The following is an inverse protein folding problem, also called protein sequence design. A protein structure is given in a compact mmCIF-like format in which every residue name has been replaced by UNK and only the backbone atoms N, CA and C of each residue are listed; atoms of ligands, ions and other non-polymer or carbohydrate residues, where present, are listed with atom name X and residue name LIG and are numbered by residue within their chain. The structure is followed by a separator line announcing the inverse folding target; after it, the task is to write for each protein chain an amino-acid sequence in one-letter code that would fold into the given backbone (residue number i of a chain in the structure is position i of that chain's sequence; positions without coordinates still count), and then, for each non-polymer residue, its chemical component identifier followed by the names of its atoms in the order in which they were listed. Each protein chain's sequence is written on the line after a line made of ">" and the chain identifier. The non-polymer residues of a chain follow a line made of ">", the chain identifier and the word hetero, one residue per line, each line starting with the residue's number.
data_IF_863639746445
#
_entry.id   IF_863639746445
#
_cell.length_a   1.000
_cell.length_b   1.000
_cell.length_c   1.000
_cell.angle_alpha   90.00
_cell.angle_beta   90.00
_cell.angle_gamma   90.00
#
_symmetry.space_group_name_H-M   'P 1'
#
loop_
_entity.id
_entity.type
_entity.pdbx_description
1 polymer ?
#
# COMPACT_ATOMS: atom_id res chain seq x y z
N UNK A 1 -0.53 18.18 5.16
CA UNK A 1 0.24 17.91 6.26
C UNK A 1 1.57 18.04 6.50
N UNK A 2 1.71 19.32 7.10
CA UNK A 2 3.92 19.54 7.41
C UNK A 2 4.28 18.54 7.08
N UNK A 3 4.85 17.61 8.07
CA UNK A 3 5.48 15.62 7.75
C UNK A 3 5.52 15.47 6.39
N UNK A 4 4.40 15.29 5.28
CA UNK A 4 4.48 15.44 3.70
C UNK A 4 5.23 16.42 2.88
N UNK A 5 5.24 17.67 3.28
CA UNK A 5 5.66 18.83 3.08
C UNK A 5 7.13 18.53 3.00
N UNK A 6 7.41 18.70 4.14
CA UNK A 6 9.12 18.74 4.73
C UNK A 6 9.76 17.20 3.69
N UNK A 7 9.10 15.90 3.74
CA UNK A 7 9.82 14.87 3.30
C UNK A 7 9.47 15.13 1.46
N UNK A 8 8.54 15.98 0.83
CA UNK A 8 8.69 15.80 -0.49
C UNK A 8 9.55 17.01 -0.79
N UNK A 9 9.85 18.17 0.17
CA UNK A 9 10.74 19.10 -0.45
C UNK A 9 12.15 17.96 0.22
N UNK A 10 12.49 17.45 0.96
CA UNK A 10 13.58 16.88 1.22
C UNK A 10 13.87 15.82 0.09
N UNK A 11 13.20 15.22 -0.34
CA UNK A 11 12.86 13.99 -1.65
C UNK A 11 13.45 14.97 -2.91
N UNK A 12 12.75 16.28 -3.07
CA UNK A 12 12.92 16.99 -4.10
C UNK A 12 14.35 17.79 -4.53
N UNK A 13 15.15 17.85 -3.05
CA UNK A 13 16.59 18.45 -3.21
C UNK A 13 17.27 17.40 -3.63
N UNK A 14 17.19 15.99 -2.58
CA UNK A 14 18.06 15.16 -2.66
C UNK A 14 18.60 14.13 -3.48
N UNK A 15 17.05 13.98 -4.47
CA UNK A 15 16.69 13.48 -5.50
C UNK A 15 17.27 14.35 -7.29
N UNK A 16 17.25 15.65 -7.06
CA UNK A 16 17.18 16.36 -7.96
C UNK A 16 16.05 16.09 -8.63
N UNK A 17 14.69 16.04 -8.44
CA UNK A 17 13.67 15.58 -8.73
C UNK A 17 12.10 16.23 -8.97
N UNK A 18 11.64 16.23 -9.62
CA UNK A 18 10.22 17.08 -9.50
C UNK A 18 9.28 16.10 -8.75
N UNK A 19 8.76 16.47 -7.55
CA UNK A 19 7.70 16.04 -6.98
C UNK A 19 6.56 16.77 -7.22
N UNK A 20 5.69 15.68 -7.51
CA UNK A 20 4.24 15.63 -7.71
C UNK A 20 3.71 15.07 -6.20
N UNK A 21 3.11 15.81 -5.66
CA UNK A 21 2.49 15.17 -4.00
C UNK A 21 0.95 16.01 -5.04
N UNK A 22 -0.26 14.15 -5.17
CA UNK A 22 -1.16 14.45 -4.72
C UNK A 22 -2.01 14.82 -4.02
N UNK A 23 -3.12 15.90 -3.87
CA UNK A 23 -3.97 16.15 -2.85
C UNK A 23 -5.44 15.75 -3.20
N UNK A 24 -5.40 14.11 -3.29
CA UNK A 24 -6.62 13.31 -3.57
C UNK A 24 -8.16 13.31 -2.57
N UNK A 25 -8.95 13.39 -3.07
CA UNK A 25 -10.02 13.34 -2.12
C UNK A 25 -10.27 12.48 -0.90
N UNK A 26 -10.92 12.71 0.11
CA UNK A 26 -10.81 11.86 0.98
C UNK A 26 -11.90 11.32 1.92
N UNK A 27 -11.77 9.63 1.92
CA UNK A 27 -13.01 8.92 2.79
C UNK A 27 -13.11 10.35 4.45
N UNK A 28 -14.21 9.81 5.07
CA UNK A 28 -15.13 9.45 4.53
C UNK A 28 -16.33 9.94 3.58
N UNK A 29 -15.51 11.00 3.19
CA UNK A 29 -16.56 12.69 2.33
C UNK A 29 -16.88 11.84 0.98
N UNK A 30 -15.79 11.10 0.44
CA UNK A 30 -15.48 10.46 -0.92
C UNK A 30 -15.31 9.09 -0.90
N UNK A 31 -16.19 8.03 -0.80
CA UNK A 31 -15.54 6.61 -0.98
C UNK A 31 -14.95 6.14 -2.39
N UNK A 32 -14.43 4.71 -2.42
CA UNK A 32 -13.72 4.40 -2.90
C UNK A 32 -14.80 4.38 -4.81
N UNK A 33 -14.01 4.24 -5.30
CA UNK A 33 -12.90 4.82 -6.36
C UNK A 33 -12.61 5.98 -6.23
N UNK A 34 -13.08 7.10 -5.63
CA UNK A 34 -12.52 8.53 -5.92
C UNK A 34 -11.25 8.63 -6.04
N UNK A 35 -10.49 8.25 -4.93
CA UNK A 35 -9.28 8.56 -4.59
C UNK A 35 -8.25 8.00 -5.70
N UNK A 36 -8.56 6.56 -6.03
CA UNK A 36 -7.91 5.65 -6.95
C UNK A 36 -7.84 6.75 -8.33
N UNK A 37 -8.93 7.00 -8.90
CA UNK A 37 -9.13 7.97 -9.80
C UNK A 37 -8.47 9.26 -10.10
N UNK A 38 -8.43 10.25 -8.67
CA UNK A 38 -7.96 11.49 -8.70
C UNK A 38 -6.54 10.79 -8.78
N UNK A 39 -5.88 10.26 -8.17
CA UNK A 39 -4.17 9.69 -8.30
C UNK A 39 -4.20 8.93 -9.66
N UNK A 40 -4.86 7.98 -10.11
CA UNK A 40 -4.95 7.49 -11.62
C UNK A 40 -4.65 8.71 -12.39
N UNK A 41 -6.10 10.02 -12.65
CA UNK A 41 -5.70 10.67 -13.48
C UNK A 41 -4.53 11.79 -13.56
N UNK A 42 -4.39 12.15 -12.11
CA UNK A 42 -3.06 12.94 -12.09
C UNK A 42 -1.85 12.25 -12.65
N UNK A 43 -1.38 11.22 -12.53
CA UNK A 43 -0.23 10.38 -12.80
C UNK A 43 -0.43 10.11 -14.05
N UNK A 44 -1.51 9.67 -14.85
CA UNK A 44 -1.10 9.53 -16.11
C UNK A 44 -1.29 11.07 -17.12
N UNK A 45 -1.82 11.95 -16.56
CA UNK A 45 -1.28 13.53 -16.99
C UNK A 45 -0.12 14.08 -17.14
N UNK A 46 0.92 13.60 -15.91
CA UNK A 46 1.74 14.12 -15.71
C UNK A 46 2.75 13.10 -16.33
N UNK A 47 2.50 11.46 -17.13
CA UNK A 47 3.55 10.95 -17.89
C UNK A 47 3.09 11.12 -19.23
N UNK A 48 2.18 12.06 -20.00
CA UNK A 48 2.28 12.37 -21.06
C UNK A 48 3.57 12.95 -21.51
N UNK A 49 4.27 13.01 -22.59
CA UNK A 49 5.18 13.32 -23.21
C UNK A 49 5.40 14.40 -23.31
N UNK A 50 4.53 15.80 -23.87
CA UNK A 50 4.38 16.76 -23.51
C UNK A 50 3.99 17.65 -21.80
N UNK A 51 3.35 17.00 -20.90
CA UNK A 51 3.61 17.26 -19.70
C UNK A 51 5.25 16.87 -18.97
N UNK A 52 5.98 15.95 -19.32
CA UNK A 52 7.15 15.32 -19.06
C UNK A 52 8.28 16.63 -19.44
N UNK A 53 7.88 17.22 -20.72
CA UNK A 53 8.74 17.98 -21.21
C UNK A 53 8.88 19.15 -20.91
N UNK A 54 7.53 19.78 -20.58
CA UNK A 54 6.98 21.12 -19.87
C UNK A 54 8.07 21.25 -18.59
N UNK A 55 7.96 20.07 -17.69
CA UNK A 55 8.33 20.41 -16.36
C UNK A 55 9.85 19.79 -16.54
N UNK A 56 10.39 19.28 -17.73
CA UNK A 56 12.11 18.97 -17.68
C UNK A 56 12.14 17.73 -17.04
N UNK A 57 11.45 17.08 -16.84
CA UNK A 57 11.58 15.30 -16.41
C UNK A 57 11.75 14.31 -17.35
N UNK A 58 12.56 13.62 -17.28
CA UNK A 58 13.21 12.59 -18.21
C UNK A 58 12.41 11.38 -18.44
N UNK A 59 11.55 10.87 -19.06
CA UNK A 59 10.89 9.60 -19.04
C UNK A 59 11.30 8.09 -18.63
N UNK A 60 12.79 7.96 -18.70
CA UNK A 60 13.14 6.88 -18.11
C UNK A 60 13.22 7.11 -16.64
N UNK A 61 12.79 8.08 -15.78
CA UNK A 61 13.09 8.26 -14.51
C UNK A 61 11.76 8.46 -13.64
N UNK A 62 10.77 7.99 -13.71
CA UNK A 62 9.54 7.94 -13.49
C UNK A 62 9.23 7.08 -12.10
N UNK A 63 8.82 7.95 -11.32
CA UNK A 63 8.94 6.72 -9.86
C UNK A 63 7.57 7.49 -9.08
N UNK A 64 6.80 6.18 -8.59
CA UNK A 64 5.09 6.21 -7.84
C UNK A 64 5.82 5.53 -6.41
N UNK A 65 5.62 6.71 -5.34
CA UNK A 65 5.98 6.28 -3.79
C UNK A 65 4.63 7.31 -2.88
N UNK A 66 4.22 6.29 -2.13
CA UNK A 66 3.50 6.02 -0.95
C UNK A 66 3.71 5.58 0.15
N UNK A 67 3.09 5.63 1.23
CA UNK A 67 2.90 5.58 2.32
C UNK A 67 1.68 4.83 3.11
N UNK A 68 1.39 3.86 3.79
CA UNK A 68 0.03 3.68 4.37
C UNK A 68 -0.49 3.06 3.26
N UNK A 69 -1.97 3.94 3.39
CA UNK A 69 -2.82 4.04 2.26
C UNK A 69 -2.21 4.90 0.65
N UNK A 70 -1.11 5.71 0.83
CA UNK A 70 -0.74 6.16 -0.35
C UNK A 70 0.06 5.14 -0.91
N UNK A 71 0.68 4.12 0.13
CA UNK A 71 1.58 3.00 -0.48
C UNK A 71 0.76 2.37 -1.66
N UNK A 72 -0.74 1.93 -0.91
CA UNK A 72 -1.97 1.63 -1.61
C UNK A 72 -2.29 1.94 -2.71
N UNK A 73 -2.26 3.61 -2.77
CA UNK A 73 -2.59 3.64 -4.21
C UNK A 73 -1.31 3.63 -5.06
N UNK A 74 -0.17 4.06 -4.15
CA UNK A 74 0.82 3.85 -5.50
C UNK A 74 1.20 2.42 -6.12
N UNK A 75 1.01 1.46 -5.27
CA UNK A 75 0.64 0.07 -5.73
C UNK A 75 -0.27 -0.25 -6.97
N UNK A 76 -1.55 0.30 -6.75
CA UNK A 76 -3.01 0.06 -7.53
C UNK A 76 -2.36 0.67 -9.07
N UNK A 77 -1.71 1.89 -8.99
CA UNK A 77 -1.32 2.55 -10.10
C UNK A 77 -0.48 2.11 -10.53
N UNK A 78 0.71 1.38 -9.78
CA UNK A 78 1.99 0.85 -11.01
C UNK A 78 1.31 -0.53 -11.51
N UNK A 79 0.34 -1.04 -10.88
CA UNK A 79 -0.09 -2.55 -11.31
C UNK A 79 -1.35 -2.10 -12.37
N UNK A 80 -2.01 -0.98 -12.36
CA UNK A 80 -3.07 -0.66 -13.97
C UNK A 80 -2.25 -0.17 -14.68
N UNK A 81 -1.37 1.31 -14.60
CA UNK A 81 -0.54 1.77 -15.75
C UNK A 81 0.17 1.25 -16.97
N UNK A 82 0.60 -0.18 -16.12
CA UNK A 82 1.23 -1.03 -16.72
C UNK A 82 1.16 -1.69 -17.80
N UNK A 83 -0.87 -1.63 -17.70
CA UNK A 83 -1.24 -2.16 -19.11
C UNK A 83 -2.04 -1.16 -19.55
N UNK A 84 -2.16 -0.02 -19.25
CA UNK A 84 -2.82 1.09 -19.77
C UNK A 84 -2.26 1.19 -21.24
N UNK A 85 -3.21 1.05 -22.12
CA UNK A 85 -2.15 1.22 -23.61
C UNK A 85 -2.77 2.87 -24.16
N UNK A 86 -3.23 3.72 -23.18
CA UNK A 86 -2.68 5.37 -23.13
C UNK A 86 -1.17 5.50 -22.88
N UNK A 87 -0.89 4.51 -21.70
CA UNK A 87 0.24 4.97 -21.04
C UNK A 87 1.85 4.64 -21.82
N UNK A 88 2.45 5.23 -22.19
CA UNK A 88 3.70 4.80 -23.41
C UNK A 88 5.17 4.78 -22.47
N UNK A 89 4.80 5.78 -21.30
CA UNK A 89 5.91 5.90 -20.53
C UNK A 89 6.10 4.92 -19.23
N UNK A 90 7.12 4.33 -18.69
CA UNK A 90 6.95 3.28 -17.70
C UNK A 90 7.34 3.68 -16.29
N UNK A 91 7.07 3.50 -15.43
CA UNK A 91 7.28 3.63 -14.11
C UNK A 91 8.84 2.84 -13.77
N UNK A 92 9.75 3.24 -13.35
CA UNK A 92 10.84 2.47 -13.13
C UNK A 92 11.15 1.97 -11.86
N UNK A 93 10.38 2.58 -10.89
CA UNK A 93 10.54 2.14 -9.60
C UNK A 93 9.39 2.52 -8.61
N UNK A 94 8.96 1.41 -8.16
CA UNK A 94 7.71 1.54 -7.14
C UNK A 94 8.12 1.56 -5.73
N UNK A 95 7.86 2.76 -4.72
CA UNK A 95 8.44 2.78 -3.64
C UNK A 95 7.36 2.92 -2.58
N UNK A 96 7.34 1.86 -1.62
CA UNK A 96 5.75 1.43 -0.80
C UNK A 96 6.93 1.41 0.70
N UNK A 97 6.10 2.40 1.57
CA UNK A 97 6.68 2.85 2.68
C UNK A 97 5.34 2.43 3.60
N UNK A 98 5.58 0.95 4.36
CA UNK A 98 4.61 0.42 5.00
C UNK A 98 3.05 -0.06 4.39
N UNK A 99 3.02 -0.50 3.36
CA UNK A 99 1.73 0.09 2.63
C UNK A 99 0.33 -0.59 3.38
N UNK A 100 -0.55 0.15 3.17
CA UNK A 100 -1.56 -1.16 3.13
C UNK A 100 -2.36 -1.93 1.60
N UNK A 101 -2.57 -2.94 1.90
CA UNK A 101 -2.31 -3.49 0.10
C UNK A 101 -3.66 -5.28 0.24
N UNK A 102 -4.70 -5.28 1.60
CA UNK A 102 -5.50 -5.87 1.82
C UNK A 102 -6.48 -5.60 2.83
N UNK A 103 -7.78 -5.51 2.46
CA UNK A 103 -9.25 -5.67 3.69
C UNK A 103 -9.46 -7.13 3.52
N UNK A 104 -8.90 -8.34 3.10
CA UNK A 104 -10.07 -9.36 2.86
C UNK A 104 -9.72 -10.38 4.09
N UNK A 105 -8.11 -10.47 4.78
CA UNK A 105 -8.28 -10.95 5.92
C UNK A 105 -6.93 -9.72 7.17
N UNK A 106 -8.21 -9.41 7.93
CA UNK A 106 -7.79 -8.51 8.52
C UNK A 106 -7.36 -9.56 10.10
N UNK A 107 -7.12 -10.65 9.94
CA UNK A 107 -6.83 -11.53 11.02
C UNK A 107 -5.56 -12.07 11.07
N UNK A 108 -4.96 -11.76 10.45
CA UNK A 108 -3.01 -11.95 10.31
C UNK A 108 -2.55 -12.32 11.41
N UNK A 109 -1.23 -12.80 11.51
CA UNK A 109 -0.25 -12.61 12.75
C UNK A 109 -0.09 -11.43 12.78
N UNK A 110 0.28 -10.79 12.03
CA UNK A 110 0.79 -9.31 12.62
C UNK A 110 -0.75 -8.19 13.26
N UNK A 111 -2.15 -8.20 12.51
CA UNK A 111 -3.22 -7.87 13.17
C UNK A 111 -3.44 -8.16 14.37
N UNK A 112 -3.14 -9.78 14.64
CA UNK A 112 -3.38 -10.49 16.36
C UNK A 112 -2.11 -9.34 17.29
N UNK A 113 -0.79 -9.59 16.84
CA UNK A 113 -0.01 -9.16 17.84
C UNK A 113 0.08 -7.79 17.97
N UNK A 114 -0.09 -6.33 16.60
CA UNK A 114 -0.28 -5.35 16.77
C UNK A 114 -1.86 -4.75 17.19
N UNK A 115 -2.66 -5.40 16.90
CA UNK A 115 -4.03 -4.99 17.10
C UNK A 115 -4.44 -3.73 18.09
N UNK A 116 -3.35 -4.03 19.24
CA UNK A 116 -4.06 -2.50 20.37
C UNK A 116 -2.48 -1.08 19.99
N UNK A 117 -1.36 -1.39 19.00
CA UNK A 117 -0.56 -0.60 19.01
C UNK A 117 -1.15 1.22 19.20
N UNK A 118 -0.72 1.79 19.82
CA UNK A 118 -1.30 3.14 19.53
C UNK A 118 -1.46 4.12 18.34
N UNK A 119 -0.46 3.77 17.00
CA UNK A 119 -0.53 5.01 16.27
C UNK A 119 -1.27 3.95 15.04
N UNK A 120 -1.20 2.80 15.03
CA UNK A 120 -2.63 2.11 13.87
C UNK A 120 -2.68 0.71 14.89
N UNK A 121 -3.85 0.75 15.22
CA UNK A 121 -4.70 -0.18 16.09
C UNK A 121 -5.84 -1.15 14.62
N UNK A 122 -5.78 -2.55 15.34
CA UNK A 122 -6.74 -3.50 14.35
C UNK A 122 -7.96 -2.36 13.86
N UNK A 123 -8.46 -1.59 15.45
CA UNK A 123 -9.85 -1.37 15.19
C UNK A 123 -9.85 -0.01 14.16
N UNK A 124 -8.87 0.73 14.70
CA UNK A 124 -8.67 1.97 13.89
C UNK A 124 -8.58 1.97 11.95
N UNK A 125 -7.54 0.49 11.73
CA UNK A 125 -7.62 0.34 10.18
C UNK A 125 -8.88 -0.51 9.75
N UNK A 126 -9.79 -0.99 10.65
CA UNK A 126 -10.95 -1.47 10.23
C UNK A 126 -11.70 -0.11 10.45
N UNK A 127 -11.96 0.62 10.63
CA UNK A 127 -12.15 2.16 10.71
C UNK A 127 -12.05 2.18 9.22
N UNK A 128 -10.92 2.67 9.10
CA UNK A 128 -10.34 3.07 7.75
C UNK A 128 -10.83 2.37 6.77
N UNK A 129 -10.47 1.32 5.93
CA UNK A 129 -10.90 0.47 5.57
C UNK A 129 -12.94 0.56 5.25
N UNK A 130 -13.63 0.56 6.20
CA UNK A 130 -15.01 0.38 6.57
C UNK A 130 -15.38 2.24 5.57
N UNK A 131 -14.82 2.87 6.30
CA UNK A 131 -14.70 4.46 5.90
C UNK A 131 -14.62 4.43 4.57
N UNK A 132 -13.40 4.33 3.59
CA UNK A 132 -13.43 3.89 2.62
C UNK A 132 -14.29 3.72 1.51
N UNK A 133 -15.15 2.49 1.63
CA UNK A 133 -16.37 1.66 0.75
C UNK A 133 -17.71 2.75 1.33
N UNK A 134 -17.93 2.78 2.27
CA UNK A 134 -19.31 3.24 3.16
C UNK A 134 -18.74 4.27 4.52
N UNK A 135 -20.29 4.48 4.97
CA UNK A 135 -20.48 4.88 6.16
C UNK A 135 -21.32 4.12 7.06
N UNK A 136 -21.75 2.76 6.54
CA UNK A 136 -22.43 1.69 6.96
C UNK A 136 -21.80 1.01 7.93
N UNK A 137 -21.96 0.79 8.96
CA UNK A 137 -21.33 0.51 10.71
C UNK A 137 -21.22 -1.09 10.37
N UNK A 138 -22.42 -1.53 9.52
CA UNK A 138 -22.75 -3.13 9.30
C UNK A 138 -21.13 -3.69 8.51
N UNK A 139 -20.46 -2.65 7.95
CA UNK A 139 -19.82 -3.04 7.05
C UNK A 139 -18.24 -3.27 8.18
N UNK A 140 -17.96 -2.23 8.93
CA UNK A 140 -17.45 -2.05 10.40
C UNK A 140 -17.18 -3.41 10.84
N UNK A 141 -18.49 -3.60 11.61
CA UNK A 141 -18.76 -5.16 12.61
C UNK A 141 -18.39 -6.03 11.97
N UNK A 142 -18.73 -6.61 10.09
CA UNK A 142 -18.36 -8.02 9.68
C UNK A 142 -17.14 -7.30 9.68
N UNK A 143 -16.37 -6.72 9.13
CA UNK A 143 -14.77 -7.00 8.87
C UNK A 143 -13.99 -6.56 10.71
N UNK A 144 -14.89 -6.36 11.81
CA UNK A 144 -13.52 -5.51 12.56
C UNK A 144 -13.53 -7.83 13.38
N UNK A 145 -14.62 -8.62 12.73
CA UNK A 145 -15.15 -9.97 13.40
C UNK A 145 -14.55 -10.99 11.94
N UNK A 146 -13.96 -10.41 10.82
CA UNK A 146 -13.15 -10.74 9.64
C UNK A 146 -14.08 -11.80 9.01
N UNK A 147 -15.40 -11.25 8.95
CA UNK A 147 -16.40 -12.13 8.19
C UNK A 147 -17.40 -11.14 7.15
N UNK A 148 -16.55 -10.11 6.69
CA UNK A 148 -17.30 -9.33 5.43
C UNK A 148 -17.37 -9.85 4.10
N UNK A 149 -16.19 -11.13 3.67
CA UNK A 149 -16.21 -11.54 2.52
C UNK A 149 -17.22 -12.89 2.51
N UNK A 150 -17.58 -12.90 1.81
CA UNK A 150 -19.03 -13.76 1.01
C UNK A 150 -18.06 -15.35 0.34
N UNK A 151 -18.31 -16.58 0.35
CA UNK A 151 -18.50 -17.56 0.50
C UNK A 151 -17.40 -17.74 -1.61
N UNK A 152 -18.77 -17.22 -2.46
CA UNK A 152 -18.62 -17.24 -3.82
C UNK A 152 -17.00 -16.55 -3.70
N UNK A 153 -16.37 -15.60 -3.05
CA UNK A 153 -15.31 -15.00 -3.25
C UNK A 153 -14.28 -15.41 -2.51
N UNK A 154 -14.40 -16.42 -1.90
CA UNK A 154 -13.46 -17.56 -0.92
C UNK A 154 -12.34 -17.73 -1.45
N UNK A 155 -12.15 -17.58 -2.78
CA UNK A 155 -11.33 -17.85 -3.67
C UNK A 155 -10.17 -17.17 -3.93
N UNK A 156 -10.51 -16.12 -3.54
CA UNK A 156 -9.56 -14.45 -3.34
C UNK A 156 -8.26 -14.92 -2.11
N UNK A 157 -9.20 -15.58 -1.11
CA UNK A 157 -7.74 -15.72 -0.22
C UNK A 157 -6.50 -16.63 -0.39
N UNK A 158 -6.69 -17.38 -1.40
CA UNK A 158 -5.28 -17.62 -1.98
C UNK A 158 -4.16 -16.74 -2.31
N UNK A 159 -4.83 -15.32 -2.75
CA UNK A 159 -3.48 -14.52 -2.58
C UNK A 159 -2.96 -13.66 -1.70
N UNK A 160 -3.80 -13.71 -0.59
CA UNK A 160 -3.52 -13.62 1.07
C UNK A 160 -3.07 -14.48 1.85
N UNK A 161 -3.09 -15.07 1.44
CA UNK A 161 -2.68 -16.65 2.21
C UNK A 161 -1.38 -16.68 3.51
N UNK A 162 -1.82 -15.74 4.46
CA UNK A 162 -0.29 -15.80 5.11
C UNK A 162 0.61 -17.13 5.68
N UNK A 163 -0.27 -18.10 5.77
CA UNK A 163 0.31 -19.45 5.94
C UNK A 163 0.92 -20.18 5.04
N UNK A 164 1.46 -19.80 3.30
CA UNK A 164 2.01 -20.22 2.54
C UNK A 164 2.82 -18.65 2.02
N UNK A 165 2.44 -17.28 2.55
CA UNK A 165 3.05 -16.35 2.00
C UNK A 165 4.24 -15.57 2.91
N UNK A 166 4.01 -15.60 3.83
CA UNK A 166 4.85 -15.02 4.98
C UNK A 166 6.36 -16.17 5.74
N UNK A 167 7.40 -15.47 5.89
CA UNK A 167 8.53 -16.37 6.34
C UNK A 167 7.69 -17.21 7.66
N UNK A 168 8.42 -18.18 8.09
CA UNK A 168 7.84 -18.94 9.55
C UNK A 168 7.99 -18.38 10.62
N UNK A 169 9.28 -17.53 10.76
CA UNK A 169 9.68 -16.90 12.14
C UNK A 169 8.42 -16.25 12.30
N UNK A 170 7.71 -15.18 11.11
CA UNK A 170 6.47 -14.58 11.59
C UNK A 170 5.32 -15.55 11.68
N UNK A 171 5.11 -16.24 11.47
CA UNK A 171 3.66 -17.17 11.21
C UNK A 171 3.99 -17.64 13.33
N UNK A 172 5.16 -17.65 13.53
CA UNK A 172 4.90 -18.32 14.99
C UNK A 172 4.08 -19.35 15.62
N UNK A 173 3.51 -19.70 16.50
CA UNK A 173 2.25 -20.23 16.86
C UNK A 173 0.95 -19.52 16.44
N UNK A 174 0.67 -19.24 15.39
CA UNK A 174 -0.25 -18.44 15.09
C UNK A 174 -1.01 -19.67 13.95
N UNK A 175 -2.52 -20.41 14.12
CA UNK A 175 -3.30 -21.32 13.13
C UNK A 175 -3.73 -20.38 12.40
N UNK A 176 -3.49 -20.96 11.18
CA UNK A 176 -4.30 -20.39 9.88
C UNK A 176 -5.39 -20.71 9.50
N UNK A 177 -6.70 -19.95 10.10
CA UNK A 177 -8.28 -20.51 9.35
C UNK A 177 -8.48 -19.81 8.19
N UNK A 178 -8.96 -20.05 7.13
CA UNK A 178 -9.61 -18.99 6.39
C UNK A 178 -10.94 -19.12 6.82
N UNK A 179 -11.40 -17.37 6.70
CA UNK A 179 -12.74 -17.21 7.46
C UNK A 179 -13.96 -18.29 6.66
N UNK A 180 -14.97 -18.10 7.79
CA UNK A 180 -15.71 -19.61 6.98
C UNK A 180 -17.12 -19.15 7.15
N UNK A 181 -17.33 -18.28 7.97
CA UNK A 181 -18.96 -17.29 8.45
C UNK A 181 -18.78 -16.16 7.66
N UNK A 182 -20.13 -15.27 6.33
CA UNK A 182 -19.32 -15.11 5.78
C UNK A 182 -20.80 -14.00 5.42
N UNK A 183 -21.11 -12.72 5.58
CA UNK A 183 -22.24 -12.37 5.48
C UNK A 183 -22.41 -11.93 3.78
N UNK A 184 -23.73 -12.72 3.12
CA UNK A 184 -23.03 -12.69 1.52
C UNK A 184 -23.84 -11.34 0.79
N UNK A 185 -24.47 -10.74 1.56
CA UNK A 185 -25.00 -9.07 1.53
C UNK A 185 -23.83 -7.77 1.12
N UNK A 186 -22.88 -8.45 1.48
CA UNK A 186 -22.12 -6.88 1.83
C UNK A 186 -20.76 -6.69 0.81
N UNK A 187 -20.58 -7.94 0.14
CA UNK A 187 -19.99 -7.47 -1.35
C UNK A 187 -21.24 -7.06 -2.19
N UNK A 188 -22.10 -7.62 -2.58
CA UNK A 188 -22.88 -7.42 -3.60
C UNK A 188 -23.61 -5.87 -3.10
N UNK A 189 -23.33 -5.33 -2.00
CA UNK A 189 -23.58 -3.89 -1.91
C UNK A 189 -22.42 -2.94 -1.98
N UNK A 190 -21.26 -3.83 -1.65
CA UNK A 190 -20.10 -2.88 -1.92
C UNK A 190 -18.84 -3.64 -2.67
N UNK A 191 -18.84 -3.96 -4.16
CA UNK A 191 -18.12 -4.17 -4.86
C UNK A 191 -16.73 -4.02 -5.19
N UNK A 192 -16.28 -2.62 -4.50
CA UNK A 192 -15.55 -2.24 -3.62
C UNK A 192 -13.97 -2.97 -3.09
N UNK A 193 -15.06 -4.16 -2.07
CA UNK A 193 -14.23 -5.23 -1.35
C UNK A 193 -12.83 -6.12 -1.83
N UNK A 194 -13.53 -6.02 -3.22
CA UNK A 194 -12.73 -7.13 -4.14
C UNK A 194 -12.34 -6.84 -5.14
N UNK A 195 -12.29 -5.49 -5.23
CA UNK A 195 -11.63 -4.87 -6.22
C UNK A 195 -10.01 -4.97 -6.16
N UNK A 196 -8.92 -5.24 -7.07
CA UNK A 196 -8.13 -5.02 -7.24
C UNK A 196 -7.43 -3.50 -7.08
N UNK A 197 -8.26 -2.48 -7.26
CA UNK A 197 -7.62 -1.38 -7.29
C UNK A 197 -7.89 -0.73 -5.82
N UNK A 198 -8.58 -1.26 -4.78
CA UNK A 198 -8.77 -1.13 -3.59
C UNK A 198 -7.38 -2.25 -2.66
N UNK A 199 -7.59 -3.05 -3.24
CA UNK A 199 -6.94 -3.79 -2.05
C UNK A 199 -5.84 -4.97 -3.32
N UNK A 200 -4.57 -3.94 -3.90
CA UNK A 200 -4.17 -4.48 -4.74
C UNK A 200 -3.03 -5.68 -4.98
N UNK A 201 -3.08 -6.34 -3.40
CA UNK A 201 -2.63 -7.63 -3.01
C UNK A 201 -3.63 -8.95 -3.20
N UNK A 202 -4.67 -8.00 -4.19
CA UNK A 202 -5.67 -9.43 -4.83
C UNK A 202 -5.33 -9.63 -6.60
N UNK A 203 -4.17 -8.88 -7.15
CA UNK A 203 -4.24 -8.97 -8.37
C UNK A 203 -3.68 -10.46 -8.68
N UNK A 204 -4.08 -11.00 -9.73
CA UNK A 204 -3.02 -12.41 -9.98
C UNK A 204 -2.09 -12.50 -10.12
N UNK A 205 -1.04 -13.64 -10.38
CA UNK A 205 0.16 -13.32 -10.29
C UNK A 205 0.80 -13.18 -11.50
N UNK A 206 0.18 -13.21 -12.37
CA UNK A 206 0.30 -12.82 -14.32
C UNK A 206 0.11 -11.17 -14.20
N UNK A 207 -0.32 -10.59 -13.78
CA UNK A 207 -0.39 -9.16 -13.19
C UNK A 207 0.67 -8.68 -12.69
N UNK A 208 1.39 -9.62 -11.86
CA UNK A 208 2.48 -9.26 -10.58
C UNK A 208 3.93 -9.16 -12.13
N UNK A 209 3.55 -9.93 -13.16
CA UNK A 209 4.78 -10.07 -13.91
C UNK A 209 4.69 -8.82 -14.97
N UNK A 210 6.09 -8.34 -14.77
CA UNK A 210 6.67 -6.70 -15.30
C UNK A 210 6.84 -5.66 -14.53
N UNK A 211 6.11 -5.59 -13.09
CA UNK A 211 6.09 -4.51 -12.44
C UNK A 211 7.22 -3.99 -12.17
N UNK A 212 7.60 -2.80 -11.54
CA UNK A 212 9.03 -2.15 -11.57
C UNK A 212 9.59 -2.72 -10.37
N UNK A 213 10.58 -2.15 -10.29
CA UNK A 213 11.93 -2.30 -9.34
C UNK A 213 11.23 -1.70 -8.28
N UNK A 214 10.77 -2.58 -6.79
CA UNK A 214 10.11 -2.49 -5.86
C UNK A 214 11.25 -1.97 -4.72
N UNK A 215 10.77 -0.83 -3.70
CA UNK A 215 11.44 -1.21 -2.84
C UNK A 215 10.21 -0.85 -1.76
N UNK A 216 10.46 -1.42 -0.69
CA UNK A 216 9.48 -1.53 0.26
C UNK A 216 10.03 -1.72 1.68
N UNK A 217 9.16 -1.04 2.36
CA UNK A 217 9.64 -1.03 3.69
C UNK A 217 8.47 -1.19 4.63
N UNK A 218 8.90 -2.22 5.92
CA UNK A 218 7.88 -2.75 6.55
C UNK A 218 8.13 -2.65 8.09
N UNK A 219 7.03 -2.45 8.80
CA UNK A 219 8.02 -2.13 10.35
C UNK A 219 7.39 -3.14 11.10
N UNK A 220 8.11 -3.89 12.07
CA UNK A 220 7.38 -4.88 13.52
C UNK A 220 6.32 -4.59 13.87
N UNK A 221 6.13 -3.45 14.45
CA UNK A 221 5.02 -2.97 15.84
C UNK A 221 3.71 -2.16 14.57
N UNK A 222 3.16 -2.97 13.41
CA UNK A 222 2.51 -2.62 12.66
C UNK A 222 1.25 -3.80 12.02
N UNK A 223 0.28 -3.60 12.39
CA UNK A 223 -0.54 -4.05 11.90
C UNK A 223 -0.73 -5.09 10.43
N UNK A 224 -0.08 -3.79 9.48
CA UNK A 224 0.00 -4.29 7.86
C UNK A 224 1.67 -4.97 7.58
N UNK A 225 2.29 -5.07 8.68
CA UNK A 225 3.11 -5.86 8.16
C UNK A 225 3.19 -6.97 7.85
N UNK A 226 2.16 -7.76 7.75
CA UNK A 226 2.09 -9.10 6.59
C UNK A 226 1.83 -8.79 5.43
N UNK A 227 1.17 -7.90 5.37
CA UNK A 227 0.41 -7.26 4.07
C UNK A 227 1.84 -7.26 3.23
N UNK A 228 2.83 -6.38 3.58
CA UNK A 228 4.19 -6.26 2.93
C UNK A 228 4.64 -7.61 2.69
N UNK A 229 5.05 -8.29 3.84
CA UNK A 229 5.47 -9.55 3.59
C UNK A 229 4.94 -10.11 2.28
N UNK A 230 4.16 -10.51 2.24
CA UNK A 230 2.91 -11.38 1.28
C UNK A 230 3.25 -10.69 -0.25
N UNK A 231 3.23 -9.08 -0.32
CA UNK A 231 3.40 -9.31 -1.54
C UNK A 231 4.77 -8.78 -2.07
N UNK A 232 5.78 -8.94 -0.75
CA UNK A 232 7.04 -9.36 -1.51
C UNK A 232 7.57 -10.62 -1.99
N UNK A 233 6.83 -11.45 -1.30
CA UNK A 233 6.72 -12.79 -1.86
C UNK A 233 6.38 -13.15 -2.88
N UNK A 234 5.25 -12.55 -3.19
CA UNK A 234 4.38 -12.63 -4.48
C UNK A 234 4.97 -12.10 -5.56
N UNK A 235 5.63 -11.03 -5.56
CA UNK A 235 6.53 -10.32 -6.14
C UNK A 235 7.93 -11.17 -6.31
N UNK A 236 8.44 -11.49 -5.93
CA UNK A 236 9.73 -12.14 -6.04
C UNK A 236 9.57 -13.40 -6.98
N UNK A 237 8.28 -13.99 -6.26
CA UNK A 237 7.26 -14.90 -7.28
C UNK A 237 7.47 -14.63 -8.56
N UNK A 238 6.45 -13.80 -9.12
CA UNK A 238 6.44 -13.18 -10.42
C UNK A 238 7.92 -12.44 -11.09
N UNK A 239 8.85 -12.50 -10.60
CA UNK A 239 10.36 -12.30 -11.21
C UNK A 239 10.35 -10.61 -11.08
N UNK A 240 10.00 -10.40 -10.25
CA UNK A 240 10.42 -8.58 -9.60
C UNK A 240 11.41 -8.52 -8.78
N UNK A 241 12.08 -7.54 -9.43
CA UNK A 241 13.37 -6.93 -7.95
C UNK A 241 12.55 -6.68 -7.28
N UNK A 242 12.96 -6.85 -5.81
CA UNK A 242 12.75 -5.88 -4.62
C UNK A 242 13.41 -6.20 -3.38
N UNK A 243 13.96 -4.64 -2.99
CA UNK A 243 14.61 -4.10 -1.92
C UNK A 243 13.47 -3.98 -1.23
N UNK A 244 13.49 -5.27 -0.14
CA UNK A 244 12.56 -5.02 1.36
C UNK A 244 13.51 -4.84 2.30
N UNK A 245 13.04 -3.72 3.22
CA UNK A 245 13.83 -3.32 4.43
C UNK A 245 12.54 -3.31 5.06
N UNK A 246 12.56 -4.51 6.08
CA UNK A 246 12.11 -4.78 7.83
C UNK A 246 12.49 -3.97 8.68
N UNK A 247 12.47 -2.99 9.52
CA UNK A 247 12.68 -2.61 10.86
C UNK A 247 12.28 -3.16 11.78
N UNK A 248 13.06 -4.06 13.06
CA UNK A 248 12.42 -4.57 13.68
C UNK A 248 11.80 -3.48 15.10
N UNK A 249 12.16 -2.69 15.33
CA UNK A 249 12.15 -1.82 16.38
C UNK A 249 10.77 -0.62 15.79
N UNK A 250 10.40 -0.52 14.84
CA UNK A 250 9.51 0.78 14.53
C UNK A 250 8.06 0.12 13.95
N UNK A 251 7.13 1.16 14.27
CA UNK A 251 5.63 1.15 13.99
C UNK A 251 5.17 1.72 12.71
N UNK A 252 3.87 1.40 12.51
CA UNK A 252 2.87 2.00 11.75
C UNK A 252 3.71 3.92 11.33
N UNK A 253 3.77 4.47 10.12
CA UNK A 253 3.83 5.55 10.15
C UNK A 253 5.32 6.48 10.03
N UNK A 254 6.00 5.66 10.67
CA UNK A 254 7.46 5.72 11.44
C UNK A 254 8.13 7.02 10.69
N UNK A 255 8.11 7.51 9.11
CA UNK A 255 8.32 8.41 8.90
C UNK A 255 7.56 10.04 9.27
N UNK A 256 6.33 9.54 9.74
CA UNK A 256 6.37 10.89 10.02
C UNK A 256 6.13 11.79 11.64
N UNK A 257 7.20 10.92 12.30
CA UNK A 257 7.82 11.07 13.43
C UNK A 257 9.42 11.60 12.67
N UNK A 258 9.93 11.62 11.49
CA UNK A 258 10.90 12.68 11.56
C UNK A 258 11.00 14.46 11.85
N UNK A 259 9.89 14.45 12.20
CA UNK A 259 9.46 16.06 12.54
C UNK A 259 8.97 16.41 13.84
N UNK A 260 8.90 17.56 14.71
CA UNK A 260 8.88 18.05 15.45
C UNK A 260 6.92 17.47 15.34
N UNK A 261 6.78 17.28 16.88
CA UNK A 261 7.53 17.22 18.38
C UNK A 261 8.08 16.17 18.56
N UNK A 262 8.20 14.82 17.89
CA UNK A 262 8.94 13.66 18.08
C UNK A 262 10.62 13.37 17.75
N UNK A 263 10.65 14.07 16.40
CA UNK A 263 12.03 14.27 15.64
C UNK A 263 13.25 13.27 15.93
N UNK A 264 12.42 11.78 15.44
CA UNK A 264 13.10 10.71 15.98
C UNK A 264 14.16 10.35 14.93
N UNK A 265 15.90 9.89 15.83
CA UNK A 265 16.64 9.58 14.73
C UNK A 265 16.62 8.37 13.94
N UNK A 266 15.44 7.50 14.12
CA UNK A 266 15.55 5.65 13.45
C UNK A 266 14.40 6.65 11.97
N UNK A 267 13.69 7.62 12.05
CA UNK A 267 12.34 8.65 11.37
C UNK A 267 13.68 8.81 10.19
N UNK A 268 14.63 9.47 10.72
CA UNK A 268 15.64 10.53 9.90
C UNK A 268 16.78 9.12 9.00
N UNK A 269 17.22 8.34 9.75
CA UNK A 269 17.96 7.33 8.90
C UNK A 269 17.10 6.87 7.95
N UNK A 270 15.83 6.30 8.65
CA UNK A 270 15.02 5.09 7.31
C UNK A 270 14.62 6.71 5.83
N UNK A 271 14.58 7.61 6.17
CA UNK A 271 14.08 8.59 5.23
C UNK A 271 15.52 9.31 4.20
N UNK A 272 16.98 8.98 5.36
CA UNK A 272 18.19 8.71 4.38
C UNK A 272 18.46 7.62 3.46
N UNK A 273 18.18 6.60 4.45
CA UNK A 273 17.99 5.51 3.41
C UNK A 273 17.20 5.45 2.17
N UNK A 274 15.78 5.43 2.27
CA UNK A 274 15.13 5.58 1.05
C UNK A 274 15.28 6.22 0.25
N UNK A 275 15.81 7.80 0.65
CA UNK A 275 16.08 8.28 -0.46
C UNK A 275 17.58 8.02 -1.13
N UNK A 276 18.56 7.97 -0.46
CA UNK A 276 19.63 7.63 -0.99
C UNK A 276 19.50 6.32 -2.05
N UNK A 277 18.94 4.97 -1.65
CA UNK A 277 18.15 4.08 -2.57
C UNK A 277 18.17 4.65 -3.81
N UNK A 278 16.62 5.51 -3.21
CA UNK A 278 15.85 6.41 -5.13
C UNK A 278 17.07 6.83 -5.51
N UNK A 279 18.19 7.90 -5.03
CA UNK A 279 18.96 8.40 -5.70
C UNK A 279 19.93 7.64 -6.74
N UNK A 280 20.27 6.23 -6.11
CA UNK A 280 20.80 5.51 -6.92
C UNK A 280 20.11 4.49 -7.93
N UNK A 281 19.15 4.02 -7.96
CA UNK A 281 18.28 3.75 -8.70
C UNK A 281 16.97 4.56 -9.88
N UNK A 282 16.98 5.62 -9.54
CA UNK A 282 15.95 6.41 -10.72
C UNK A 282 16.91 6.91 -11.30
#
# INVERSE_FOLDING_TARGET
>A
MKPYDQLSRLSAQKLNAVIVSINYRLAPKFHFPIQFDDVYNVVKFFMQEKTLKTYSVDPNRIAVSGDSAGGNLATAIAQMLLRDPQVNVKIKIQALLYPVLQDLDLDTPSYRENGHMPILSKTLMVRFWSEYFTTDRSLFEAMYTNTHIPSEDAHLYKYVNWSSLLPEHLKKNHLYNMPTNQNMLLVKKYPGLVDVRASPLLAEDEKLIGLPLTYLITCMYDVLRDDGFMYVSRLRKAGVQVVHEHYDSTFHGILLFSSWPFDLSIAHRIADNYLNWLNKNL
#
